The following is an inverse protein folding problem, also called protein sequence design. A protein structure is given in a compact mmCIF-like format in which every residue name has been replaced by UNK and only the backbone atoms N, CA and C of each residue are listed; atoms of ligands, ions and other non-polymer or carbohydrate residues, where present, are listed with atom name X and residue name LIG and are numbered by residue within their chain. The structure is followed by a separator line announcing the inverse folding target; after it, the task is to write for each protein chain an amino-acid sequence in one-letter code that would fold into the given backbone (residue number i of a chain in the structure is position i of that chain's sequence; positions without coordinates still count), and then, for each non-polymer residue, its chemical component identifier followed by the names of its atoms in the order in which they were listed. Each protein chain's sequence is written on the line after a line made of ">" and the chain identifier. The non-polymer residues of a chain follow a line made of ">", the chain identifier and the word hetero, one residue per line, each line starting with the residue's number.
data_IF_373863431771
#
_entry.id   IF_373863431771
#
_cell.length_a   1.000
_cell.length_b   1.000
_cell.length_c   1.000
_cell.angle_alpha   90.00
_cell.angle_beta   90.00
_cell.angle_gamma   90.00
#
_symmetry.space_group_name_H-M   'P 1'
#
loop_
_entity.id
_entity.type
_entity.pdbx_description
1 polymer ?
#
# COMPACT_ATOMS: atom_id res chain seq x y z
N UNK A 1 20.62 -26.05 14.16
CA UNK A 1 19.07 -26.45 13.24
C UNK A 1 18.76 -25.36 12.33
N UNK A 2 18.92 -25.36 11.49
CA UNK A 2 18.50 -24.43 9.95
C UNK A 2 17.05 -23.88 9.98
N UNK A 3 16.44 -23.02 9.77
CA UNK A 3 15.10 -22.56 10.05
C UNK A 3 15.29 -22.75 8.06
N UNK A 4 14.26 -23.59 7.65
CA UNK A 4 14.12 -23.33 6.43
C UNK A 4 13.44 -21.90 6.03
N UNK A 5 14.26 -21.48 4.60
CA UNK A 5 14.13 -20.69 4.09
C UNK A 5 12.66 -20.86 3.38
N UNK A 6 11.49 -20.03 4.11
CA UNK A 6 10.43 -20.07 3.04
C UNK A 6 10.39 -19.39 2.07
N UNK A 7 10.28 -20.09 0.81
CA UNK A 7 10.56 -19.32 -0.60
C UNK A 7 9.02 -18.90 -0.83
N UNK A 8 8.30 -17.91 -1.06
CA UNK A 8 7.15 -17.98 -1.41
C UNK A 8 6.92 -18.24 -2.97
N UNK A 9 6.74 -19.13 -3.17
CA UNK A 9 5.72 -19.34 -4.71
C UNK A 9 4.83 -18.47 -5.66
N UNK A 10 5.62 -17.88 -6.01
CA UNK A 10 4.74 -16.20 -6.51
C UNK A 10 5.27 -16.34 -8.28
N UNK A 11 4.78 -15.67 -8.64
CA UNK A 11 5.08 -15.51 -10.13
C UNK A 11 5.37 -14.02 -10.14
N UNK A 12 5.71 -13.29 -9.47
CA UNK A 12 5.74 -11.99 -9.48
C UNK A 12 7.07 -11.50 -9.86
N UNK A 13 7.45 -11.02 -11.02
CA UNK A 13 8.79 -10.25 -11.26
C UNK A 13 8.36 -8.27 -11.01
N UNK A 14 9.73 -7.99 -10.81
CA UNK A 14 9.85 -6.50 -10.73
C UNK A 14 10.20 -6.20 -12.10
N UNK A 15 8.73 -5.25 -11.77
CA UNK A 15 8.36 -4.57 -13.00
C UNK A 15 9.72 -3.67 -13.90
N UNK A 16 10.03 -3.88 -14.90
CA UNK A 16 10.70 -3.47 -16.29
C UNK A 16 10.39 -1.91 -16.83
N UNK A 17 8.74 -2.09 -16.91
CA UNK A 17 8.60 -0.77 -17.47
C UNK A 17 7.48 0.11 -16.42
N UNK A 18 6.98 1.30 -16.37
CA UNK A 18 5.98 1.87 -15.38
C UNK A 18 4.74 2.35 -16.42
N UNK A 19 3.67 1.41 -16.20
CA UNK A 19 2.62 1.86 -16.72
C UNK A 19 2.04 3.25 -17.09
N UNK A 20 1.85 3.68 -18.33
CA UNK A 20 1.05 5.01 -18.08
C UNK A 20 -0.93 4.79 -17.34
N UNK A 21 -0.94 4.86 -15.90
CA UNK A 21 -1.94 5.04 -15.11
C UNK A 21 -2.91 6.35 -15.15
N UNK A 22 -2.29 7.70 -15.88
CA UNK A 22 -2.83 8.73 -15.91
C UNK A 22 -4.39 9.10 -16.04
N UNK A 23 -5.22 7.88 -17.16
CA UNK A 23 -6.41 7.97 -17.58
C UNK A 23 -6.94 6.82 -17.33
N UNK A 24 -6.84 6.10 -15.80
CA UNK A 24 -7.53 5.12 -15.32
C UNK A 24 -8.78 6.49 -14.36
N UNK A 25 -9.83 6.01 -14.39
CA UNK A 25 -10.84 6.51 -13.55
C UNK A 25 -10.68 6.24 -11.90
N UNK A 26 -10.17 4.56 -11.35
CA UNK A 26 -9.47 4.43 -10.38
C UNK A 26 -8.58 3.87 -10.25
N UNK A 27 -7.83 3.99 -8.88
CA UNK A 27 -6.42 3.00 -8.61
C UNK A 27 -6.13 2.83 -7.05
N UNK A 28 -6.13 1.69 -7.18
CA UNK A 28 -6.13 1.26 -5.49
C UNK A 28 -4.22 1.21 -5.36
N UNK A 29 -4.24 2.24 -4.54
CA UNK A 29 -2.49 1.76 -3.70
C UNK A 29 -2.17 1.64 -2.24
N UNK A 30 -1.10 1.23 -2.19
CA UNK A 30 -0.43 0.60 -1.09
C UNK A 30 0.69 0.40 -0.62
N UNK A 31 1.09 1.53 0.81
CA UNK A 31 2.46 1.42 0.97
C UNK A 31 3.16 0.67 1.96
N UNK A 32 4.24 -0.11 1.19
CA UNK A 32 4.98 -0.92 2.16
C UNK A 32 5.95 0.05 3.10
N UNK A 33 6.06 -0.13 4.37
CA UNK A 33 7.02 0.57 5.19
C UNK A 33 7.63 0.50 6.25
N UNK A 34 8.59 0.67 6.68
CA UNK A 34 9.74 0.63 7.40
C UNK A 34 9.38 1.52 9.06
N UNK A 35 8.23 1.15 9.46
CA UNK A 35 7.97 1.87 10.75
C UNK A 35 8.30 1.59 11.78
N UNK A 36 9.76 1.36 12.41
CA UNK A 36 9.88 1.23 13.96
C UNK A 36 9.16 1.39 14.98
N UNK A 37 8.71 2.40 15.26
CA UNK A 37 8.32 3.11 16.79
C UNK A 37 6.51 3.43 15.94
N UNK A 38 5.79 2.71 15.18
CA UNK A 38 4.47 3.10 15.25
C UNK A 38 3.79 2.60 16.26
N UNK A 39 4.02 1.53 16.71
CA UNK A 39 3.06 1.19 18.23
C UNK A 39 3.25 2.10 19.10
N UNK A 40 4.98 2.52 19.02
CA UNK A 40 5.04 2.85 20.95
C UNK A 40 4.95 4.29 20.81
N UNK A 41 4.74 5.31 19.15
CA UNK A 41 5.15 6.83 19.29
C UNK A 41 4.31 7.65 18.09
N UNK A 42 3.66 6.49 17.37
CA UNK A 42 2.55 6.76 16.20
C UNK A 42 3.24 6.83 14.69
N UNK A 43 3.15 6.71 13.86
CA UNK A 43 3.14 7.12 12.34
C UNK A 43 4.47 7.90 12.30
N UNK A 44 5.52 6.98 11.86
CA UNK A 44 6.55 7.75 11.42
C UNK A 44 6.89 8.68 10.57
N UNK A 45 5.81 8.48 9.37
CA UNK A 45 5.37 9.85 8.46
C UNK A 45 5.36 11.29 9.19
N UNK A 46 4.42 11.04 10.78
CA UNK A 46 4.75 12.42 11.78
C UNK A 46 5.57 12.71 12.28
N UNK A 47 5.91 11.57 13.29
CA UNK A 47 6.98 11.81 13.71
C UNK A 47 8.45 11.61 13.32
N UNK A 48 8.89 11.98 11.86
CA UNK A 48 9.83 11.94 11.26
C UNK A 48 11.00 10.38 11.22
N UNK A 49 10.03 9.45 11.23
CA UNK A 49 11.14 8.25 11.51
C UNK A 49 10.35 6.93 10.93
N UNK A 50 11.33 6.81 9.93
CA UNK A 50 10.82 5.18 9.10
C UNK A 50 11.13 5.69 7.83
N UNK A 51 11.01 4.85 6.68
CA UNK A 51 10.88 5.38 5.45
C UNK A 51 9.60 4.41 4.55
N UNK A 52 9.06 5.03 3.11
CA UNK A 52 8.48 4.01 2.14
C UNK A 52 9.22 2.84 1.90
N UNK A 53 9.41 1.60 1.78
CA UNK A 53 10.28 0.95 1.13
C UNK A 53 9.58 0.15 -0.32
N UNK A 54 8.38 0.41 -0.29
CA UNK A 54 7.72 0.20 -1.63
C UNK A 54 6.44 -0.09 -1.78
N UNK A 55 5.83 0.15 -3.28
CA UNK A 55 4.52 1.11 -3.56
C UNK A 55 3.67 -0.40 -4.27
N UNK A 56 2.27 -0.84 -4.13
CA UNK A 56 1.78 -1.44 -4.88
C UNK A 56 0.74 -0.53 -5.40
N UNK A 57 0.39 -0.94 -6.45
CA UNK A 57 -0.69 -0.45 -7.43
C UNK A 57 -1.72 -1.64 -7.84
N UNK A 58 -3.23 -1.25 -8.03
CA UNK A 58 -3.98 -1.81 -8.67
C UNK A 58 -4.74 -1.22 -9.56
N UNK A 59 -5.28 -1.48 -10.74
CA UNK A 59 -6.30 -1.48 -11.68
C UNK A 59 -7.18 -2.17 -11.99
N UNK A 60 -8.17 -2.00 -12.65
CA UNK A 60 -8.87 -2.76 -13.61
C UNK A 60 -8.35 -4.18 -14.57
N UNK A 61 -6.99 -3.42 -15.03
CA UNK A 61 -6.27 -4.20 -16.08
C UNK A 61 -4.20 -3.95 -15.84
N UNK A 62 -4.25 -3.85 -14.33
CA UNK A 62 -2.88 -3.84 -13.79
C UNK A 62 -2.59 -3.88 -12.69
N UNK A 63 -1.88 -5.03 -12.32
CA UNK A 63 -1.52 -4.77 -10.91
C UNK A 63 -0.02 -4.86 -11.03
N UNK A 64 0.91 -4.14 -9.98
CA UNK A 64 1.95 -4.48 -9.91
C UNK A 64 2.75 -3.73 -8.33
N UNK A 65 3.87 -4.41 -7.95
CA UNK A 65 4.10 -3.88 -7.18
C UNK A 65 5.90 -3.25 -7.37
N UNK A 66 6.48 -2.44 -6.48
CA UNK A 66 7.31 -1.35 -7.03
C UNK A 66 8.82 -1.42 -5.95
N UNK A 67 9.34 -2.44 -5.50
CA UNK A 67 10.47 -2.06 -4.52
C UNK A 67 11.20 -0.99 -4.60
N UNK A 68 11.68 -0.04 -3.76
CA UNK A 68 12.19 1.12 -4.04
C UNK A 68 13.81 1.19 -2.85
N UNK A 69 13.06 0.47 -1.25
CA UNK A 69 14.13 0.66 -0.26
C UNK A 69 14.00 -0.74 0.52
N UNK A 70 14.04 -1.80 0.27
CA UNK A 70 13.93 -3.21 0.57
C UNK A 70 15.26 -3.63 0.99
N UNK A 71 15.90 -4.26 2.46
CA UNK A 71 16.99 -4.59 2.99
C UNK A 71 17.88 -5.78 1.81
N UNK A 72 16.86 -6.80 1.69
CA UNK A 72 17.22 -7.65 0.78
C UNK A 72 17.81 -7.67 -0.32
N UNK A 73 17.67 -6.52 -1.23
CA UNK A 73 17.83 -5.77 -2.29
C UNK A 73 16.71 -6.05 -3.36
N UNK A 74 16.90 -5.81 -4.63
CA UNK A 74 16.06 -6.39 -5.79
C UNK A 74 15.67 -5.02 -5.70
N UNK A 75 15.64 -3.93 -5.23
CA UNK A 75 15.28 -2.68 -5.72
C UNK A 75 15.00 -1.87 -6.84
N UNK A 76 13.85 -1.19 -7.32
CA UNK A 76 13.98 -0.60 -8.33
C UNK A 76 14.74 1.09 -7.80
N UNK A 77 15.05 1.67 -9.08
CA UNK A 77 15.22 3.14 -8.94
C UNK A 77 14.47 3.51 -8.20
N UNK A 78 14.40 4.55 -7.08
CA UNK A 78 13.70 4.99 -6.35
C UNK A 78 13.25 6.73 -6.93
N UNK A 79 14.51 7.04 -7.40
CA UNK A 79 13.58 8.15 -7.92
C UNK A 79 13.06 8.05 -9.55
N UNK A 80 13.02 7.17 -10.24
CA UNK A 80 12.41 6.81 -11.62
C UNK A 80 10.72 6.38 -10.81
N UNK A 81 10.60 5.34 -9.95
CA UNK A 81 9.20 5.09 -9.27
C UNK A 81 8.84 6.11 -8.78
N UNK A 82 9.47 7.30 -8.22
CA UNK A 82 9.11 8.31 -7.35
C UNK A 82 8.39 9.03 -8.01
N UNK A 83 9.04 9.46 -9.57
CA UNK A 83 8.89 10.53 -10.42
C UNK A 83 7.24 9.96 -11.46
N UNK A 84 7.09 8.53 -11.48
CA UNK A 84 6.21 7.92 -12.26
C UNK A 84 4.98 8.26 -11.12
N UNK A 85 5.35 7.75 -9.78
CA UNK A 85 4.53 8.07 -8.81
C UNK A 85 3.70 9.41 -8.72
N UNK A 86 4.44 9.78 -8.41
CA UNK A 86 4.15 11.63 -8.73
C UNK A 86 3.32 11.78 -9.52
N UNK A 87 3.41 11.84 -11.13
CA UNK A 87 2.41 11.30 -12.18
C UNK A 87 1.03 10.76 -11.97
N UNK A 88 1.32 9.94 -11.50
CA UNK A 88 -0.15 9.03 -10.93
C UNK A 88 -0.83 9.38 -10.15
N UNK A 89 -0.36 10.06 -8.66
CA UNK A 89 -0.99 10.95 -7.68
C UNK A 89 -1.47 11.70 -8.19
N UNK A 90 -0.96 12.90 -9.14
CA UNK A 90 -1.31 14.09 -9.96
C UNK A 90 -2.44 13.95 -10.71
N UNK A 91 -2.69 12.89 -11.63
CA UNK A 91 -3.85 12.36 -12.28
C UNK A 91 -4.91 12.59 -11.47
N UNK A 92 -6.18 12.83 -12.46
CA UNK A 92 -7.76 13.09 -11.97
C UNK A 92 -8.29 11.75 -11.73
N UNK A 93 -7.79 10.62 -11.29
CA UNK A 93 -8.49 9.58 -10.97
C UNK A 93 -9.15 9.25 -9.62
N UNK A 94 -9.74 8.73 -9.17
CA UNK A 94 -10.14 7.86 -7.54
C UNK A 94 -8.39 7.09 -7.35
N UNK A 95 -8.08 7.71 -5.86
CA UNK A 95 -7.33 6.81 -5.19
C UNK A 95 -7.74 6.00 -4.39
N UNK A 96 -7.53 4.76 -4.37
CA UNK A 96 -8.66 3.99 -3.23
C UNK A 96 -7.21 3.39 -2.61
N UNK A 97 -7.64 3.27 -1.18
CA UNK A 97 -6.78 3.06 -0.39
C UNK A 97 -7.27 1.83 0.75
N UNK A 98 -6.69 1.52 1.36
CA UNK A 98 -7.62 0.69 2.91
C UNK A 98 -6.87 1.24 3.93
N UNK A 99 -7.45 1.92 4.62
CA UNK A 99 -6.40 2.50 6.02
C UNK A 99 -6.04 3.97 5.57
N UNK A 100 -6.61 4.74 4.97
CA UNK A 100 -6.03 5.85 3.87
C UNK A 100 -5.24 7.28 4.32
N UNK A 101 -5.35 7.28 5.77
CA UNK A 101 -5.33 8.07 6.83
C UNK A 101 -3.77 7.94 7.25
N UNK A 102 -2.90 6.05 7.28
CA UNK A 102 -1.72 6.08 7.01
C UNK A 102 -1.21 6.25 5.40
N UNK A 103 -1.41 5.99 4.86
CA UNK A 103 -0.68 5.82 3.39
C UNK A 103 -0.68 7.45 3.04
N UNK A 104 -1.89 7.91 3.23
CA UNK A 104 -2.15 9.61 2.32
C UNK A 104 -0.35 10.35 3.57
N UNK A 105 -0.92 10.25 4.46
CA UNK A 105 0.80 10.77 5.41
C UNK A 105 1.53 10.53 4.72
N UNK A 106 1.85 9.39 5.02
CA UNK A 106 3.58 8.87 4.23
C UNK A 106 3.28 9.63 3.16
N UNK A 107 2.73 9.82 1.91
CA UNK A 107 2.65 10.44 0.20
C UNK A 107 2.69 11.50 0.85
N UNK A 108 1.60 12.64 1.80
CA UNK A 108 2.55 14.23 2.07
C UNK A 108 3.43 14.06 2.69
N UNK A 109 3.85 13.67 3.84
CA UNK A 109 5.44 13.30 4.12
C UNK A 109 6.29 13.49 2.93
N UNK A 110 6.58 12.41 2.37
CA UNK A 110 7.13 12.56 1.39
C UNK A 110 6.77 14.02 -0.11
N UNK A 111 5.80 14.96 0.45
CA UNK A 111 6.12 16.11 -0.32
C UNK A 111 5.05 15.53 -1.70
N UNK A 112 4.54 14.55 -1.29
CA UNK A 112 3.51 14.10 -3.08
C UNK A 112 2.12 14.87 -2.69
N UNK A 113 1.64 15.73 -4.09
CA UNK A 113 0.26 16.40 -3.81
C UNK A 113 -0.52 15.22 -4.34
N UNK A 114 -2.05 14.59 -3.85
CA UNK A 114 -2.76 13.68 -4.47
C UNK A 114 -3.93 14.62 -4.58
N UNK A 115 -4.39 14.28 -6.28
CA UNK A 115 -5.20 15.02 -6.73
C UNK A 115 -6.37 13.87 -7.20
N UNK A 116 -7.45 14.47 -7.16
CA UNK A 116 -8.87 13.73 -7.36
C UNK A 116 -9.71 12.85 -6.16
N UNK A 117 -10.10 12.52 -6.39
CA UNK A 117 -11.27 11.83 -4.60
C UNK A 117 -10.24 10.55 -4.27
N UNK A 118 -10.48 10.84 -3.23
CA UNK A 118 -9.53 10.06 -2.14
C UNK A 118 -10.77 8.78 -1.32
N UNK A 119 -10.80 7.72 -1.92
CA UNK A 119 -12.06 6.54 -1.37
C UNK A 119 -10.74 5.73 -0.12
N UNK A 120 -11.62 5.63 1.03
CA UNK A 120 -10.92 4.64 1.63
C UNK A 120 -12.23 3.37 2.34
N UNK A 121 -11.75 1.75 1.90
CA UNK A 121 -12.25 0.97 1.93
C UNK A 121 -12.92 0.68 3.41
N UNK A 122 -11.83 0.74 4.03
CA UNK A 122 -12.03 0.74 5.99
C UNK A 122 -12.92 1.60 6.06
N UNK A 123 -13.37 2.92 5.62
CA UNK A 123 -14.34 3.68 5.81
C UNK A 123 -15.51 3.29 5.11
N UNK A 124 -15.57 3.15 3.92
CA UNK A 124 -16.92 2.62 3.17
C UNK A 124 -17.60 1.24 3.65
N UNK A 125 -17.03 0.35 4.67
CA UNK A 125 -17.37 -0.82 5.25
C UNK A 125 -17.94 -0.61 6.61
N UNK A 126 -16.98 0.79 7.55
CA UNK A 126 -17.87 1.10 8.37
C UNK A 126 -19.02 1.51 8.30
N UNK A 127 -18.80 2.40 7.10
CA UNK A 127 -19.94 3.39 6.87
C UNK A 127 -21.50 2.12 6.17
N UNK A 128 -21.00 1.32 5.60
CA UNK A 128 -22.08 0.21 5.03
C UNK A 128 -22.61 -0.62 5.96
N UNK A 129 -21.97 -1.17 6.85
CA UNK A 129 -22.21 -2.15 7.95
C UNK A 129 -21.60 -1.60 9.47
N UNK A 130 -21.92 -0.89 10.51
CA UNK A 130 -21.27 -0.24 11.74
C UNK A 130 -21.37 -1.25 12.07
N UNK A 131 -22.13 -2.63 12.59
CA UNK A 131 -22.20 -3.98 13.44
C UNK A 131 -21.44 -5.05 13.24
N UNK A 132 -19.93 -4.65 12.44
CA UNK A 132 -18.93 -5.83 11.82
C UNK A 132 -18.03 -5.46 13.29
N UNK A 133 -17.55 -6.22 13.87
CA UNK A 133 -16.09 -6.68 14.75
C UNK A 133 -14.94 -5.87 13.99
N UNK A 134 -14.72 -5.94 13.11
CA UNK A 134 -13.40 -5.93 11.73
C UNK A 134 -13.75 -5.29 10.96
N UNK A 135 -12.82 -4.61 10.24
CA UNK A 135 -12.57 -3.85 8.87
C UNK A 135 -11.03 -3.82 8.58
N UNK A 136 -10.47 -4.31 9.28
CA UNK A 136 -9.37 -5.26 8.55
C UNK A 136 -8.79 -5.37 7.19
N UNK A 137 -8.46 -5.58 6.28
CA UNK A 137 -8.41 -5.70 4.84
C UNK A 137 -8.90 -7.12 4.57
N UNK A 138 -7.75 -8.11 4.87
CA UNK A 138 -7.89 -9.81 5.78
C UNK A 138 -9.47 -10.02 5.46
N UNK A 139 -10.32 -9.26 7.01
CA UNK A 139 -11.78 -9.69 7.34
C UNK A 139 -12.69 -9.16 6.11
N UNK A 140 -12.50 -8.30 5.00
CA UNK A 140 -13.05 -7.71 4.06
C UNK A 140 -13.16 -8.22 3.03
N UNK A 141 -11.74 -9.12 2.38
CA UNK A 141 -11.78 -9.59 1.40
C UNK A 141 -12.33 -10.90 1.72
N UNK A 142 -11.71 -11.66 2.83
CA UNK A 142 -12.95 -12.78 2.97
C UNK A 142 -14.26 -12.45 2.49
N UNK A 143 -15.19 -11.60 3.68
CA UNK A 143 -16.20 -11.14 3.60
C UNK A 143 -16.78 -10.93 1.82
N UNK A 144 -16.20 -10.27 1.53
CA UNK A 144 -16.55 -9.66 0.03
C UNK A 144 -16.47 -10.56 -1.34
N UNK A 145 -15.15 -11.25 -1.05
CA UNK A 145 -14.41 -11.52 -2.12
C UNK A 145 -14.41 -13.04 -1.88
N UNK A 146 -14.29 -14.01 -1.08
CA UNK A 146 -13.85 -15.14 -0.64
C UNK A 146 -12.58 -15.52 -0.19
N UNK A 147 -11.49 -14.22 -0.36
CA UNK A 147 -10.30 -14.35 -0.37
C UNK A 147 -9.56 -14.13 0.51
N UNK A 148 -8.93 -15.05 1.22
CA UNK A 148 -8.01 -14.39 2.22
C UNK A 148 -6.37 -14.06 1.30
N UNK A 149 -6.40 -12.87 2.29
CA UNK A 149 -4.88 -12.39 1.74
C UNK A 149 -3.63 -13.12 2.72
N UNK A 150 -3.04 -14.23 2.28
CA UNK A 150 -1.89 -14.31 2.33
C UNK A 150 -0.73 -13.72 3.14
N UNK A 151 -0.94 -12.50 3.39
CA UNK A 151 0.03 -11.39 3.46
C UNK A 151 0.30 -11.59 5.29
N UNK A 152 1.26 -12.10 5.52
CA UNK A 152 2.08 -12.02 7.19
C UNK A 152 3.08 -10.79 7.19
N UNK A 153 1.66 -9.31 6.64
CA UNK A 153 2.48 -8.33 6.84
C UNK A 153 2.60 -7.64 9.02
N UNK A 154 3.27 -7.92 8.90
CA UNK A 154 3.63 -7.49 10.49
C UNK A 154 3.32 -6.15 10.72
N UNK A 155 2.56 -5.40 9.74
CA UNK A 155 2.52 -3.85 9.86
C UNK A 155 0.56 -3.91 9.88
N UNK A 156 0.07 -5.42 9.65
CA UNK A 156 -1.20 -5.23 10.24
C UNK A 156 -1.68 -5.97 11.31
N UNK A 157 -0.68 -6.90 11.47
CA UNK A 157 -0.56 -7.05 12.79
C UNK A 157 -0.86 -6.31 14.68
N UNK A 158 -0.02 -5.30 14.22
CA UNK A 158 -0.04 -3.64 15.09
C UNK A 158 -0.97 -2.81 15.10
N UNK A 159 -2.12 -3.63 14.22
CA UNK A 159 -3.44 -2.89 15.42
C UNK A 159 -4.25 -3.72 16.16
N UNK A 160 -4.09 -5.23 16.03
CA UNK A 160 -4.76 -5.83 17.47
C UNK A 160 -4.34 -5.96 18.53
#
# INVERSE_FOLDING_TARGET
>A
MKIPKFEAQTEWNIPTEFPDLRQVDEIAIDLETKDPDLIKKGSGSVIGNGDVIGIAVATNHYKGYFPIAHEGGGNMDKKRVLSWLKDVLEAPSTKVFHNAIYDVCWLRAMGFKINGDIACTMIAAAVTNENRFRYDLNSLSWHYLGCLLYTSDAADDSLR
#
